data_IF_815152282389
#
_entry.id   IF_815152282389
#
_cell.length_a   1.000
_cell.length_b   1.000
_cell.length_c   1.000
_cell.angle_alpha   90.00
_cell.angle_beta   90.00
_cell.angle_gamma   90.00
#
_symmetry.space_group_name_H-M   'P 1'
#
loop_
_entity.id
_entity.type
_entity.pdbx_description
1 polymer ?
#
# COMPACT_ATOMS: atom_id res chain seq x y z
N UNK A 1 -1.21 -4.41 -22.82
CA UNK A 1 -1.87 -3.57 -21.63
C UNK A 1 -2.97 -2.63 -21.97
N UNK A 2 -3.98 -2.56 -21.19
CA UNK A 2 -4.92 -1.73 -21.63
C UNK A 2 -5.19 -0.67 -20.78
N UNK A 3 -5.86 0.52 -20.80
CA UNK A 3 -5.97 1.57 -19.90
C UNK A 3 -7.69 2.20 -19.73
N UNK A 4 -7.48 2.68 -18.70
CA UNK A 4 -9.09 3.77 -18.76
C UNK A 4 -9.14 4.96 -19.02
N UNK A 5 -10.22 5.53 -19.45
CA UNK A 5 -9.91 7.31 -19.86
C UNK A 5 -9.20 7.91 -19.27
N UNK A 6 -8.49 7.96 -18.19
CA UNK A 6 -8.22 8.73 -17.03
C UNK A 6 -6.61 8.14 -17.39
N UNK A 7 -6.21 7.52 -17.90
CA UNK A 7 -4.81 6.67 -18.43
C UNK A 7 -4.48 5.84 -17.32
N UNK A 8 -5.20 5.02 -16.47
CA UNK A 8 -4.77 4.00 -15.60
C UNK A 8 -5.08 2.44 -16.42
N UNK A 9 -4.27 1.71 -15.54
CA UNK A 9 -3.84 0.53 -16.56
C UNK A 9 -4.74 -0.32 -15.97
N UNK A 10 -5.42 -0.93 -16.54
CA UNK A 10 -6.86 -1.88 -16.16
C UNK A 10 -6.73 -3.29 -16.59
N UNK A 11 -5.69 -3.49 -17.66
CA UNK A 11 -5.01 -4.77 -17.53
C UNK A 11 -3.33 -5.21 -18.12
N UNK A 12 -2.86 -6.33 -18.10
CA UNK A 12 -1.82 -6.43 -18.62
C UNK A 12 -1.45 -7.82 -19.09
N UNK A 13 -0.90 -8.27 -20.28
CA UNK A 13 -0.21 -9.61 -20.11
C UNK A 13 1.08 -9.02 -20.69
N UNK A 14 1.93 -10.12 -19.60
CA UNK A 14 3.21 -10.08 -20.18
C UNK A 14 3.25 -11.67 -20.39
N UNK A 15 4.14 -12.02 -21.49
CA UNK A 15 4.13 -13.50 -21.82
C UNK A 15 5.67 -13.97 -21.03
N UNK A 16 6.10 -13.75 -19.96
CA UNK A 16 7.07 -14.47 -18.79
C UNK A 16 6.28 -14.54 -17.66
N UNK A 17 5.09 -13.50 -17.42
CA UNK A 17 4.56 -13.68 -15.96
C UNK A 17 3.19 -13.76 -15.97
N UNK A 18 2.53 -13.51 -16.97
CA UNK A 18 1.46 -13.60 -17.00
C UNK A 18 -0.11 -12.42 -17.56
N UNK A 19 -1.41 -12.80 -17.03
CA UNK A 19 -2.12 -11.48 -17.14
C UNK A 19 -2.37 -11.13 -15.51
N UNK A 20 -2.56 -9.97 -15.54
CA UNK A 20 -2.88 -9.03 -14.52
C UNK A 20 -4.26 -8.42 -15.12
N UNK A 21 -5.13 -8.03 -13.91
CA UNK A 21 -6.17 -6.53 -13.85
C UNK A 21 -6.36 -6.47 -12.88
N UNK A 22 -6.50 -5.15 -13.05
CA UNK A 22 -6.15 -3.78 -11.67
C UNK A 22 -7.98 -2.97 -11.55
N UNK A 23 -8.22 -2.83 -10.86
CA UNK A 23 -9.21 -2.05 -10.67
C UNK A 23 -8.75 -0.78 -9.50
N UNK A 24 -9.92 0.36 -9.99
CA UNK A 24 -9.44 1.26 -8.98
C UNK A 24 -11.21 1.84 -8.09
N UNK A 25 -10.65 2.85 -7.21
CA UNK A 25 -11.85 3.55 -6.39
C UNK A 25 -12.12 4.68 -7.22
N UNK A 26 -13.50 5.31 -6.83
CA UNK A 26 -14.00 6.00 -6.95
C UNK A 26 -12.90 7.54 -7.52
N UNK A 27 -11.62 7.39 -6.28
CA UNK A 27 -11.16 8.99 -6.52
C UNK A 27 -9.98 8.41 -6.79
N UNK A 28 -9.31 7.44 -7.48
CA UNK A 28 -8.18 7.00 -8.17
C UNK A 28 -7.36 6.27 -7.74
N UNK A 29 -7.56 5.30 -6.53
CA UNK A 29 -6.22 4.27 -5.71
C UNK A 29 -6.61 3.48 -6.46
N UNK A 30 -6.11 2.22 -6.35
CA UNK A 30 -5.87 0.79 -6.91
C UNK A 30 -6.88 0.16 -6.02
N UNK A 31 -7.65 -0.52 -6.20
CA UNK A 31 -8.08 -0.76 -5.10
C UNK A 31 -8.25 -2.36 -5.02
N UNK A 32 -7.36 -3.04 -6.23
CA UNK A 32 -7.14 -4.56 -6.47
C UNK A 32 -6.28 -4.73 -7.77
N UNK A 33 -5.55 -5.71 -7.21
CA UNK A 33 -4.69 -6.22 -8.50
C UNK A 33 -5.05 -7.22 -8.14
N UNK A 34 -5.14 -8.26 -9.48
CA UNK A 34 -5.35 -9.50 -9.69
C UNK A 34 -4.08 -10.02 -10.80
N UNK A 35 -4.22 -11.50 -10.30
CA UNK A 35 -3.17 -12.15 -10.95
C UNK A 35 -1.50 -12.10 -10.87
N UNK A 36 -0.72 -13.06 -11.32
CA UNK A 36 -0.93 -13.92 -12.58
C UNK A 36 -1.21 -14.84 -12.81
N UNK A 37 -1.18 -15.79 -11.71
CA UNK A 37 -1.45 -16.94 -11.93
C UNK A 37 -3.01 -17.27 -12.30
N UNK A 38 -3.18 -17.44 -13.58
CA UNK A 38 -4.68 -18.20 -13.28
C UNK A 38 -5.31 -19.68 -12.61
N UNK A 39 -6.52 -19.76 -12.10
CA UNK A 39 -7.01 -20.84 -11.36
C UNK A 39 -6.35 -20.60 -9.76
N UNK A 40 -5.69 -19.69 -9.64
CA UNK A 40 -5.22 -19.21 -8.19
C UNK A 40 -6.10 -18.20 -7.66
N UNK A 41 -6.25 -17.81 -6.06
CA UNK A 41 -6.53 -17.11 -5.70
C UNK A 41 -5.07 -16.14 -5.05
N UNK A 42 -4.72 -14.69 -6.16
CA UNK A 42 -3.28 -14.44 -6.18
C UNK A 42 -3.77 -12.79 -5.85
N UNK A 43 -4.88 -12.39 -6.20
CA UNK A 43 -5.73 -11.55 -6.04
C UNK A 43 -5.68 -10.41 -4.86
N UNK A 44 -4.34 -9.37 -4.74
CA UNK A 44 -4.29 -8.26 -3.81
C UNK A 44 -5.15 -7.21 -3.28
N UNK A 45 -5.78 -6.96 -2.47
CA UNK A 45 -6.20 -5.66 -2.26
C UNK A 45 -5.88 -4.40 -1.40
N UNK A 46 -5.90 -3.32 -1.78
CA UNK A 46 -5.34 -2.15 -1.46
C UNK A 46 -6.82 -1.32 -0.58
N UNK A 47 -6.54 -0.90 0.83
CA UNK A 47 -7.17 0.25 1.58
C UNK A 47 -6.53 1.31 1.90
N UNK A 48 -7.22 2.30 1.93
CA UNK A 48 -6.73 3.58 2.19
C UNK A 48 -7.43 4.21 2.88
N UNK A 49 -6.65 5.17 3.87
CA UNK A 49 -7.63 6.39 5.03
C UNK A 49 -8.03 7.36 4.12
N UNK A 50 -8.81 8.92 4.83
CA UNK A 50 -9.51 9.44 4.34
C UNK A 50 -8.42 10.81 3.35
N UNK A 51 -7.37 9.97 3.83
CA UNK A 51 -6.31 10.86 3.05
C UNK A 51 -6.12 10.44 1.63
N UNK A 52 -6.25 9.53 1.81
CA UNK A 52 -5.73 8.87 0.27
C UNK A 52 -4.12 8.14 0.61
N UNK A 53 -3.86 7.56 1.69
CA UNK A 53 -2.71 6.97 2.01
C UNK A 53 -3.09 5.80 1.96
N UNK A 54 -2.46 4.85 1.72
CA UNK A 54 -2.36 3.07 1.73
C UNK A 54 -2.14 2.48 2.93
N UNK A 55 -2.91 2.33 3.79
CA UNK A 55 -3.20 1.34 5.10
C UNK A 55 -2.69 -0.07 5.09
N UNK A 56 -3.54 -0.42 4.26
CA UNK A 56 -3.08 -2.19 4.22
C UNK A 56 -3.09 -2.85 2.34
N UNK A 57 -2.11 -3.24 2.50
CA UNK A 57 -2.49 -4.87 1.36
C UNK A 57 -2.65 -5.82 1.83
N UNK A 58 -3.86 -6.35 1.23
CA UNK A 58 -4.16 -7.70 1.73
C UNK A 58 -3.75 -8.39 0.94
N UNK A 59 -3.02 -9.50 1.26
CA UNK A 59 -2.60 -10.23 0.46
C UNK A 59 -3.75 -11.81 0.57
N UNK A 60 -3.78 -12.27 -0.64
CA UNK A 60 -4.55 -13.91 -0.25
C UNK A 60 -4.02 -14.92 0.17
N UNK A 61 -2.46 -15.19 0.02
CA UNK A 61 -1.82 -15.77 0.67
C UNK A 61 -0.38 -15.03 0.64
N UNK A 62 -0.40 -15.22 2.50
CA UNK A 62 0.83 -14.54 2.86
C UNK A 62 0.36 -13.84 4.14
N UNK A 63 1.46 -12.97 4.38
CA UNK A 63 1.19 -12.29 5.58
C UNK A 63 0.31 -10.55 4.98
N UNK A 64 -0.25 -9.98 5.39
CA UNK A 64 -0.81 -8.73 4.89
C UNK A 64 0.26 -7.41 5.56
N UNK A 65 0.15 -6.54 5.00
CA UNK A 65 1.26 -5.64 5.22
C UNK A 65 0.12 -4.13 5.32
N UNK A 66 0.60 -3.96 6.77
CA UNK A 66 -0.45 -2.85 6.98
C UNK A 66 0.73 -1.71 7.18
N UNK A 67 0.31 -0.22 7.27
CA UNK A 67 0.91 0.78 7.11
C UNK A 67 -0.04 1.81 8.15
N UNK A 68 0.74 2.47 9.19
CA UNK A 68 0.05 3.86 9.82
C UNK A 68 0.99 4.77 9.67
N UNK A 69 0.30 5.67 9.66
CA UNK A 69 0.74 7.54 9.73
C UNK A 69 0.83 7.94 10.73
N UNK A 70 1.47 8.84 11.47
CA UNK A 70 1.92 9.79 12.51
C UNK A 70 0.56 10.61 11.95
N UNK A 71 -0.24 10.35 12.98
CA UNK A 71 -1.85 11.67 13.08
C UNK A 71 -1.80 12.44 14.44
N UNK A 72 -0.90 11.69 15.27
CA UNK A 72 -0.93 12.47 16.99
C UNK A 72 -0.37 13.41 16.68
N UNK A 73 -0.15 14.66 17.14
CA UNK A 73 0.69 16.02 17.63
C UNK A 73 0.93 15.99 19.15
N UNK A 74 2.26 15.50 18.99
CA UNK A 74 3.12 15.74 20.48
C UNK A 74 3.38 14.36 21.41
N UNK A 75 3.09 12.94 20.41
CA UNK A 75 4.28 11.89 20.71
C UNK A 75 5.63 12.04 21.03
N UNK A 76 6.60 11.80 21.80
CA UNK A 76 8.40 11.58 21.95
C UNK A 76 8.84 11.65 20.26
N UNK A 77 8.31 10.69 19.34
CA UNK A 77 8.62 10.00 18.10
C UNK A 77 8.29 11.26 17.27
N UNK A 78 7.79 12.70 17.55
CA UNK A 78 7.12 13.37 16.42
C UNK A 78 7.80 14.39 15.45
N UNK A 79 9.22 14.28 15.99
CA UNK A 79 9.84 15.23 15.46
C UNK A 79 9.93 15.46 14.00
N UNK A 80 9.25 15.78 13.26
CA UNK A 80 8.77 16.16 11.92
C UNK A 80 8.17 14.74 11.08
N UNK A 81 7.27 14.05 11.94
CA UNK A 81 6.64 12.88 11.32
C UNK A 81 5.65 13.29 11.46
N UNK A 82 4.55 14.32 11.38
CA UNK A 82 3.10 14.41 11.35
C UNK A 82 2.57 13.96 9.89
N UNK A 83 1.63 13.23 9.89
CA UNK A 83 1.12 13.03 8.60
C UNK A 83 2.18 11.81 7.69
N UNK A 84 3.19 11.61 7.99
CA UNK A 84 4.38 10.87 7.33
C UNK A 84 3.76 9.27 8.10
N UNK A 85 4.86 8.51 6.64
CA UNK A 85 4.48 7.18 7.43
C UNK A 85 5.37 6.40 8.78
N UNK A 86 5.11 6.26 9.92
CA UNK A 86 5.54 6.06 10.92
C UNK A 86 6.24 4.22 10.66
N UNK A 87 4.79 3.42 10.82
CA UNK A 87 5.28 2.13 10.61
C UNK A 87 4.95 1.50 9.67
N UNK A 88 5.73 0.60 8.54
CA UNK A 88 5.10 -0.84 8.07
C UNK A 88 5.13 -1.89 8.80
N UNK A 89 4.10 -3.03 8.81
CA UNK A 89 4.41 -3.90 9.56
C UNK A 89 3.33 -5.32 9.07
N UNK A 90 3.88 -6.83 9.22
CA UNK A 90 3.21 -7.81 8.91
C UNK A 90 2.89 -8.06 10.20
N UNK A 91 1.81 -8.37 10.62
CA UNK A 91 1.30 -8.70 12.41
C UNK A 91 1.13 -8.02 13.22
N UNK A 92 2.59 -7.60 13.97
CA UNK A 92 2.55 -6.96 14.72
C UNK A 92 3.54 -5.46 14.53
N UNK A 93 3.11 -4.50 14.67
CA UNK A 93 3.94 -3.59 14.83
C UNK A 93 5.53 -3.63 15.88
N UNK A 94 5.67 -3.83 16.70
CA UNK A 94 6.48 -4.12 17.87
C UNK A 94 7.77 -5.20 17.07
N UNK A 95 7.21 -6.56 17.03
CA UNK A 95 7.94 -7.70 16.23
C UNK A 95 8.58 -7.79 14.99
N UNK A 96 7.24 -6.95 13.94
CA UNK A 96 7.74 -7.07 12.94
C UNK A 96 7.31 -5.61 12.14
N UNK A 97 7.98 -4.64 12.93
CA UNK A 97 7.37 -3.20 12.30
C UNK A 97 8.71 -2.95 11.32
N UNK A 98 8.79 -2.40 10.78
CA UNK A 98 9.99 -1.40 10.14
C UNK A 98 9.60 0.17 10.46
N UNK A 99 9.98 0.59 11.81
CA UNK A 99 9.98 2.22 12.03
C UNK A 99 10.65 2.96 11.12
N UNK A 100 10.11 4.37 10.75
CA UNK A 100 10.33 5.09 10.20
C UNK A 100 10.74 6.91 11.11
N UNK A 101 11.99 6.62 11.45
CA UNK A 101 12.19 7.98 12.02
C UNK A 101 12.68 9.36 10.85
N UNK A 102 12.32 10.88 11.20
CA UNK A 102 12.49 11.31 10.32
C UNK A 102 13.19 12.73 10.60
N UNK A 103 14.66 13.44 9.92
CA UNK A 103 15.26 14.37 10.45
C UNK A 103 14.59 15.61 10.69
N UNK A 104 15.25 16.96 11.02
CA UNK A 104 14.78 17.94 11.02
C UNK A 104 14.74 18.88 10.02
N UNK A 105 14.90 17.95 8.54
CA UNK A 105 14.78 18.22 7.22
C UNK A 105 13.58 17.21 6.66
N UNK A 106 13.26 16.40 7.47
CA UNK A 106 12.14 15.54 7.08
C UNK A 106 12.15 14.14 6.12
N UNK A 107 13.99 14.09 6.11
CA UNK A 107 14.36 12.57 5.56
C UNK A 107 14.14 11.54 6.45
N UNK A 108 14.12 10.56 5.96
CA UNK A 108 14.37 9.40 6.88
C UNK A 108 15.52 8.88 7.19
N UNK A 109 15.89 8.47 8.71
CA UNK A 109 17.17 8.63 9.54
C UNK A 109 17.29 6.90 9.54
#
# INVERSE_FOLDING_TARGET
MEYDMLGRKTWMSDPDMGEWDYTYDAVGNLKTQDGPKTGTVDRIAFTYDKLNRLTLKDYPTGSDVNYKYDNVKGDALDKNSWGRLRVMYTGSETSNGHLYEYDNRGRTV
#
